data_IF_298320930293
#
_entry.id   IF_298320930293
#
_cell.length_a   1.000
_cell.length_b   1.000
_cell.length_c   1.000
_cell.angle_alpha   90.00
_cell.angle_beta   90.00
_cell.angle_gamma   90.00
#
_symmetry.space_group_name_H-M   'P 1'
#
loop_
_entity.id
_entity.type
_entity.pdbx_description
1 polymer ?
#
# COMPACT_ATOMS: atom_id res chain seq x y z
N UNK A 1 -8.50 -7.01 -1.32
CA UNK A 1 -8.09 -5.78 -2.08
C UNK A 1 -6.55 -5.80 -2.44
N UNK A 2 -6.85 -6.20 -3.87
CA UNK A 2 -5.39 -5.50 -4.85
C UNK A 2 -5.36 -4.13 -5.25
N UNK A 3 -4.22 -3.65 -4.54
CA UNK A 3 -3.88 -2.05 -4.72
C UNK A 3 -2.57 -1.74 -5.79
N UNK A 4 -2.37 -0.96 -6.37
CA UNK A 4 -1.14 -0.62 -6.90
C UNK A 4 -0.92 0.70 -6.73
N UNK A 5 0.48 0.95 -6.01
CA UNK A 5 0.99 2.79 -6.12
C UNK A 5 1.57 2.89 -6.79
N UNK A 6 1.61 3.56 -7.35
CA UNK A 6 2.82 4.84 -8.46
C UNK A 6 3.30 5.55 -8.10
N UNK A 7 4.42 6.10 -7.79
CA UNK A 7 4.93 7.36 -7.55
C UNK A 7 5.21 7.83 -8.65
N UNK A 8 4.95 9.13 -8.88
CA UNK A 8 4.74 10.01 -10.31
C UNK A 8 5.55 11.43 -10.02
N UNK A 9 6.07 11.39 -8.95
CA UNK A 9 6.69 12.79 -8.35
C UNK A 9 7.97 12.39 -7.04
N UNK A 10 8.77 13.34 -7.21
CA UNK A 10 10.02 13.01 -6.31
C UNK A 10 11.13 11.89 -5.77
N UNK A 11 11.81 11.78 -5.16
CA UNK A 11 13.34 10.78 -5.47
C UNK A 11 12.72 9.38 -5.94
N UNK A 12 11.34 8.83 -5.69
CA UNK A 12 10.62 7.63 -6.01
C UNK A 12 10.01 7.70 -7.16
N UNK A 13 10.17 8.56 -8.13
CA UNK A 13 9.02 8.80 -9.58
C UNK A 13 9.34 7.37 -10.05
N UNK A 14 8.47 7.18 -10.60
CA UNK A 14 8.13 5.66 -11.56
C UNK A 14 8.63 4.27 -10.99
N UNK A 15 8.97 4.48 -9.40
CA UNK A 15 8.79 3.42 -8.74
C UNK A 15 7.26 2.89 -8.44
N UNK A 16 7.11 1.68 -8.01
CA UNK A 16 5.59 1.38 -7.45
C UNK A 16 5.79 0.27 -6.77
N UNK A 17 4.79 0.43 -5.19
CA UNK A 17 4.54 -0.85 -5.12
C UNK A 17 3.28 -1.60 -4.87
N UNK A 18 3.19 -3.01 -4.28
CA UNK A 18 1.89 -3.73 -5.03
C UNK A 18 1.48 -4.24 -3.36
N UNK A 19 0.10 -3.92 -3.13
CA UNK A 19 -0.59 -4.34 -1.78
C UNK A 19 -1.66 -5.80 -2.21
N UNK A 20 -1.66 -6.66 -1.16
CA UNK A 20 -2.81 -7.60 -1.44
C UNK A 20 -3.09 -7.87 -0.36
N UNK A 21 -4.01 -7.67 0.25
CA UNK A 21 -4.63 -7.99 1.87
C UNK A 21 -6.28 -7.59 1.77
N UNK A 22 -6.68 -8.02 3.16
CA UNK A 22 -8.45 -8.08 3.21
C UNK A 22 -8.53 -6.89 3.58
N UNK A 23 -9.37 -6.26 2.57
CA UNK A 23 -9.95 -5.25 3.31
C UNK A 23 -10.89 -5.01 4.40
N UNK A 24 -10.40 -4.92 5.60
CA UNK A 24 -11.51 -4.62 6.49
C UNK A 24 -11.87 -3.45 6.85
N UNK A 25 -13.42 -3.03 6.47
CA UNK A 25 -13.73 -1.68 6.23
C UNK A 25 -13.81 -1.41 7.55
N UNK A 26 -14.17 -2.27 8.40
CA UNK A 26 -14.90 -2.27 9.69
C UNK A 26 -13.85 -2.00 10.96
N UNK A 27 -12.35 -2.53 10.26
CA UNK A 27 -11.41 -2.39 11.35
C UNK A 27 -10.49 -0.95 10.85
N UNK A 28 -10.36 0.24 12.10
CA UNK A 28 -10.26 1.68 11.85
C UNK A 28 -8.46 1.77 11.07
N UNK A 29 -7.50 0.47 11.53
CA UNK A 29 -6.21 0.64 11.42
C UNK A 29 -5.68 -1.02 11.02
N UNK A 30 -5.38 -1.30 9.76
CA UNK A 30 -5.16 -2.13 9.50
C UNK A 30 -3.81 -2.61 8.53
N UNK A 31 -3.37 -3.66 8.42
CA UNK A 31 -1.70 -4.03 8.09
C UNK A 31 -2.24 -5.11 6.74
N UNK A 32 -1.65 -4.08 5.22
CA UNK A 32 -1.80 -5.10 4.28
C UNK A 32 0.06 -5.15 3.85
N UNK A 33 0.45 -6.55 3.49
CA UNK A 33 1.68 -6.84 3.10
C UNK A 33 2.02 -6.37 1.91
N UNK A 34 3.04 -5.57 1.76
CA UNK A 34 3.72 -5.74 0.06
C UNK A 34 3.94 -6.91 -0.15
N UNK A 35 3.39 -7.13 -1.69
CA UNK A 35 3.45 -8.40 -2.34
C UNK A 35 4.30 -8.43 -3.68
N UNK A 36 4.57 -6.67 -3.75
CA UNK A 36 5.23 -6.95 -5.09
C UNK A 36 5.70 -5.40 -4.98
N UNK A 37 7.14 -5.01 -5.49
CA UNK A 37 7.58 -3.65 -5.82
C UNK A 37 8.66 -3.26 -6.74
N UNK A 38 8.87 -2.42 -7.49
CA UNK A 38 9.42 -2.09 -8.38
C UNK A 38 10.66 -0.49 -8.53
N UNK A 39 11.40 -0.19 -8.99
CA UNK A 39 12.47 0.84 -8.82
C UNK A 39 13.32 0.90 -7.66
N UNK A 40 13.18 1.78 -7.25
CA UNK A 40 14.39 1.69 -5.59
C UNK A 40 13.28 1.40 -4.37
N UNK A 41 12.41 0.49 -4.50
CA UNK A 41 11.74 -0.38 -3.75
C UNK A 41 12.22 -1.99 -4.04
N UNK A 42 12.92 -1.91 -5.01
CA UNK A 42 13.45 -3.41 -5.44
C UNK A 42 13.98 -4.34 -4.45
N UNK A 43 13.66 -5.36 -4.34
CA UNK A 43 13.73 -6.29 -2.89
C UNK A 43 13.39 -6.38 -1.81
N UNK A 44 12.22 -4.65 -1.02
CA UNK A 44 12.55 -4.30 0.10
C UNK A 44 10.89 -5.36 0.23
N UNK A 45 11.26 -5.85 1.75
CA UNK A 45 10.05 -6.14 2.01
C UNK A 45 9.57 -5.60 3.20
N UNK A 46 7.70 -5.54 3.06
CA UNK A 46 7.16 -4.78 4.55
C UNK A 46 5.61 -5.18 4.02
N UNK A 47 5.54 -3.89 4.79
CA UNK A 47 3.48 -4.04 5.44
C UNK A 47 3.44 -2.30 5.30
N UNK A 48 2.13 -2.24 4.66
CA UNK A 48 1.70 -0.94 4.52
C UNK A 48 0.37 -1.09 5.99
N UNK A 49 0.13 0.04 6.46
CA UNK A 49 -0.86 0.65 7.51
C UNK A 49 -1.96 1.16 6.61
N UNK A 50 -3.04 0.90 6.50
CA UNK A 50 -4.05 1.50 6.27
C UNK A 50 -5.06 2.31 7.36
N UNK A 51 -5.76 3.19 7.95
CA UNK A 51 -6.29 4.24 8.11
C UNK A 51 -7.54 4.73 7.70
N UNK A 52 -8.51 4.40 8.30
CA UNK A 52 -9.66 5.11 6.99
C UNK A 52 -10.12 6.00 7.99
N UNK A 53 -9.92 7.26 7.39
CA UNK A 53 -10.30 8.66 8.21
C UNK A 53 -11.81 8.90 8.09
N UNK A 54 -12.78 8.68 7.47
CA UNK A 54 -14.04 7.97 7.52
C UNK A 54 -14.50 7.14 7.28
N UNK A 55 -15.10 6.58 8.36
CA UNK A 55 -16.09 5.47 8.24
C UNK A 55 -17.60 6.16 8.07
N UNK A 56 -18.18 5.99 6.83
CA UNK A 56 -19.84 6.17 6.55
C UNK A 56 -20.70 5.39 7.89
N UNK A 57 -21.24 6.27 8.40
CA UNK A 57 -21.85 5.53 9.57
C UNK A 57 -23.65 6.01 9.01
#
# INVERSE_FOLDING_TARGET
MSMSFVFVDGPNNGSCISLLGKNMSTVHVHKMPIVGNTGVFLLTGGFAIAQMHRVLT
#
